data_IF_572637293521
#
_entry.id   IF_572637293521
#
_cell.length_a   1.000
_cell.length_b   1.000
_cell.length_c   1.000
_cell.angle_alpha   90.00
_cell.angle_beta   90.00
_cell.angle_gamma   90.00
#
_symmetry.space_group_name_H-M   'P 1'
#
loop_
_entity.id
_entity.type
_entity.pdbx_description
1 polymer ?
#
# COMPACT_ATOMS: atom_id res chain seq x y z
N UNK A 1 -15.25 -3.91 1.97
CA UNK A 1 -13.98 -3.71 1.25
C UNK A 1 -14.57 -3.96 -0.37
N UNK A 2 -14.33 -3.15 -1.49
CA UNK A 2 -14.55 -3.18 -2.42
C UNK A 2 -13.80 -4.41 -2.95
N UNK A 3 -14.36 -4.82 -3.63
CA UNK A 3 -13.94 -6.27 -4.80
C UNK A 3 -13.62 -5.90 -6.16
N UNK A 4 -12.73 -5.90 -6.47
CA UNK A 4 -12.65 -5.94 -8.39
C UNK A 4 -13.96 -6.84 -9.05
N UNK A 5 -14.94 -5.93 -9.88
CA UNK A 5 -15.90 -6.04 -10.69
C UNK A 5 -15.76 -7.24 -11.50
N UNK A 6 -14.35 -7.61 -11.57
CA UNK A 6 -14.29 -9.03 -12.30
C UNK A 6 -12.56 -8.67 -13.61
N UNK A 7 -11.97 -9.62 -13.52
CA UNK A 7 -10.98 -10.17 -14.22
C UNK A 7 -9.97 -10.16 -13.27
N UNK A 8 -8.52 -10.56 -13.94
CA UNK A 8 -7.27 -10.77 -13.13
C UNK A 8 -6.21 -9.38 -13.54
N UNK A 9 -5.40 -9.32 -12.06
CA UNK A 9 -4.33 -8.19 -12.18
C UNK A 9 -3.10 -8.54 -11.35
N UNK A 10 -1.81 -8.39 -12.18
CA UNK A 10 -0.86 -9.12 -11.73
C UNK A 10 0.53 -8.48 -11.40
N UNK A 11 0.92 -8.75 -9.96
CA UNK A 11 1.73 -6.93 -9.71
C UNK A 11 3.37 -8.16 -9.35
N UNK A 12 4.03 -8.26 -10.49
CA UNK A 12 5.32 -8.90 -10.41
C UNK A 12 5.37 -10.74 -10.98
N UNK A 13 4.42 -10.63 -11.20
CA UNK A 13 3.32 -11.95 -11.93
C UNK A 13 3.04 -12.56 -10.92
N UNK A 14 2.60 -12.19 -9.88
CA UNK A 14 2.28 -12.63 -9.00
C UNK A 14 0.09 -12.32 -9.05
N UNK A 15 -0.85 -12.55 -8.65
CA UNK A 15 -2.18 -12.65 -8.82
C UNK A 15 -2.70 -11.87 -7.42
N UNK A 16 -3.25 -9.92 -7.65
CA UNK A 16 -3.29 -9.59 -6.57
C UNK A 16 -4.42 -10.17 -5.51
N UNK A 17 -5.56 -11.20 -6.50
CA UNK A 17 -6.30 -11.49 -5.48
C UNK A 17 -6.19 -13.05 -4.94
N UNK A 18 -5.02 -13.79 -5.05
CA UNK A 18 -4.51 -14.82 -5.03
C UNK A 18 -3.54 -14.90 -4.04
N UNK A 19 -2.48 -13.52 -4.44
CA UNK A 19 -1.20 -13.26 -3.27
C UNK A 19 -0.87 -12.11 -3.26
N UNK A 20 -2.25 -11.50 -2.32
CA UNK A 20 -2.20 -9.53 -2.32
C UNK A 20 -0.97 -9.71 -1.35
N UNK A 21 -0.46 -10.77 -0.40
CA UNK A 21 0.51 -10.11 0.49
C UNK A 21 2.12 -10.02 0.33
N UNK A 22 2.16 -10.66 -1.18
CA UNK A 22 3.21 -10.99 -2.14
C UNK A 22 3.33 -9.48 -3.17
N UNK A 23 1.95 -9.54 -3.47
CA UNK A 23 1.56 -8.50 -4.22
C UNK A 23 2.10 -7.16 -3.77
N UNK A 24 1.09 -6.81 -2.68
CA UNK A 24 1.73 -5.78 -1.89
C UNK A 24 2.99 -5.20 -1.52
N UNK A 25 4.05 -6.58 -1.13
CA UNK A 25 5.60 -6.47 -0.49
C UNK A 25 6.45 -5.29 -1.33
N UNK A 26 6.27 -5.30 -2.52
CA UNK A 26 6.79 -4.31 -3.60
C UNK A 26 6.11 -3.39 -4.15
N UNK A 27 4.86 -2.81 -3.44
CA UNK A 27 3.98 -1.25 -3.46
C UNK A 27 4.31 -0.30 -2.32
N UNK A 28 4.00 0.76 -2.66
CA UNK A 28 3.71 1.63 -1.50
C UNK A 28 2.64 2.41 -1.85
N UNK A 29 1.43 3.05 -1.30
CA UNK A 29 0.63 4.02 -1.71
C UNK A 29 1.10 5.63 -1.29
N UNK A 30 0.63 6.43 -2.38
CA UNK A 30 0.92 7.76 -1.47
C UNK A 30 -0.62 8.28 -2.49
N UNK A 31 -1.44 8.54 -0.70
CA UNK A 31 -2.91 9.23 -1.43
C UNK A 31 -2.76 10.56 -1.57
N UNK A 32 -3.97 11.50 -2.30
CA UNK A 32 -4.23 12.52 -2.68
C UNK A 32 -4.41 13.44 -1.48
N UNK A 33 -4.32 13.06 -0.42
CA UNK A 33 -4.69 13.76 0.88
C UNK A 33 -3.22 13.80 1.86
N UNK A 34 -2.91 14.94 2.11
CA UNK A 34 -1.94 14.28 3.31
C UNK A 34 -2.38 13.51 4.33
N UNK A 35 -1.65 12.26 4.78
CA UNK A 35 -1.69 11.13 5.80
C UNK A 35 -0.55 11.94 6.78
N UNK A 36 -0.10 12.74 7.15
CA UNK A 36 0.64 13.08 7.93
C UNK A 36 -0.15 13.39 9.32
N UNK A 37 0.22 12.94 10.43
CA UNK A 37 -0.25 13.16 12.42
C UNK A 37 0.41 13.86 12.67
N UNK A 38 -0.28 15.14 13.06
CA UNK A 38 -0.26 16.14 13.08
C UNK A 38 0.97 16.41 14.66
N UNK A 39 1.20 15.40 15.42
CA UNK A 39 1.80 15.26 17.03
C UNK A 39 2.83 14.09 16.29
N UNK A 40 3.59 14.18 15.31
CA UNK A 40 4.61 13.80 14.60
C UNK A 40 6.06 14.88 13.77
N UNK A 41 7.01 14.52 14.26
CA UNK A 41 8.33 15.04 13.72
C UNK A 41 8.45 14.65 11.98
N UNK A 42 8.55 15.46 11.10
CA UNK A 42 9.07 14.41 9.91
C UNK A 42 10.20 12.89 10.04
N UNK A 43 10.99 13.07 11.13
CA UNK A 43 11.46 11.66 11.56
C UNK A 43 11.01 10.64 11.96
N UNK A 44 9.71 10.82 12.86
CA UNK A 44 9.15 9.60 13.48
C UNK A 44 7.86 9.03 12.06
N UNK A 45 7.42 10.22 11.16
CA UNK A 45 6.75 10.26 10.00
C UNK A 45 7.39 8.80 9.06
N UNK A 46 9.16 9.29 9.06
CA UNK A 46 10.01 8.25 8.41
C UNK A 46 10.19 7.08 8.72
N UNK A 47 9.90 6.70 10.05
CA UNK A 47 10.51 5.62 11.04
C UNK A 47 8.94 4.90 10.70
N UNK A 48 7.70 5.72 11.18
CA UNK A 48 6.56 5.12 10.89
C UNK A 48 6.16 4.34 9.77
N UNK A 49 5.86 4.82 8.27
CA UNK A 49 6.11 4.56 6.85
C UNK A 49 7.05 3.22 6.68
N UNK A 50 8.78 3.66 7.06
CA UNK A 50 9.16 2.39 6.68
C UNK A 50 9.50 1.16 7.29
N UNK A 51 8.18 0.77 8.29
CA UNK A 51 8.30 -0.46 8.85
C UNK A 51 7.16 -1.11 7.99
#
# INVERSE_FOLDING_TARGET
LEVASGGSAYINGSDIKLNTAVARASLSLCPNHDTLFDQLTCGEHLEFYSM
#
